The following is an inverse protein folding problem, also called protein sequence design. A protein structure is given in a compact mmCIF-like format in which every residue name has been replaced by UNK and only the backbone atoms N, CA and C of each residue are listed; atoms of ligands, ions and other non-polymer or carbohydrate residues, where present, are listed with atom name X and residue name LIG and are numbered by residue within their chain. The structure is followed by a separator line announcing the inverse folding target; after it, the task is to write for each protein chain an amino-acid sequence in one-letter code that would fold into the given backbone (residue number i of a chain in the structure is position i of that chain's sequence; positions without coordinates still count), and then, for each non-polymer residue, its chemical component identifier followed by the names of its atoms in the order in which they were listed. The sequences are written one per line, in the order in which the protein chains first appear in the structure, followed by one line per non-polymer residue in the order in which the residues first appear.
data_IF_591787130184
#
_entry.id   IF_591787130184
#
_cell.length_a   1.000
_cell.length_b   1.000
_cell.length_c   1.000
_cell.angle_alpha   90.00
_cell.angle_beta   90.00
_cell.angle_gamma   90.00
#
_symmetry.space_group_name_H-M   'P 1'
#
loop_
_entity.id
_entity.type
_entity.pdbx_description
1 polymer ?
#
# COMPACT_ATOMS: atom_id res chain seq x y z
N UNK A 1 20.88 10.56 -6.99
CA UNK A 1 20.18 9.87 -7.59
C UNK A 1 19.08 8.58 -6.58
N UNK A 2 19.65 8.37 -5.16
CA UNK A 2 19.19 7.81 -4.40
C UNK A 2 18.29 8.75 -3.37
N UNK A 3 17.89 9.89 -3.16
CA UNK A 3 17.22 10.69 -2.39
C UNK A 3 16.03 10.71 -2.71
N UNK A 4 15.84 10.81 -4.38
CA UNK A 4 14.56 11.28 -4.81
C UNK A 4 13.20 10.22 -4.85
N UNK A 5 14.17 8.97 -5.19
CA UNK A 5 12.87 7.15 -4.64
C UNK A 5 12.95 7.52 -3.10
N UNK A 6 13.50 7.89 -2.54
CA UNK A 6 13.03 7.44 -1.09
C UNK A 6 11.64 8.49 -0.69
N UNK A 7 12.27 9.61 -1.37
CA UNK A 7 11.60 10.51 -0.65
C UNK A 7 9.71 10.16 -1.42
N UNK A 8 9.76 9.93 -2.50
CA UNK A 8 8.90 9.14 -3.52
C UNK A 8 7.97 7.74 -2.71
N UNK A 9 9.15 6.97 -2.28
CA UNK A 9 8.11 6.00 -1.58
C UNK A 9 7.95 6.03 -0.22
N UNK A 10 8.06 7.11 0.23
CA UNK A 10 7.87 7.74 1.59
C UNK A 10 6.45 8.71 1.55
N UNK A 11 6.27 9.45 0.47
CA UNK A 11 4.74 9.98 0.17
C UNK A 11 3.75 9.00 -0.25
N UNK A 12 4.15 7.63 -1.08
CA UNK A 12 3.62 6.67 -1.56
C UNK A 12 3.11 5.75 -0.60
N UNK A 13 3.78 5.16 0.47
CA UNK A 13 3.62 4.63 1.75
C UNK A 13 2.46 5.69 2.95
N UNK A 14 2.99 6.94 2.68
CA UNK A 14 1.78 7.64 3.50
C UNK A 14 0.48 7.32 3.18
N UNK A 15 -0.22 8.00 1.76
CA UNK A 15 -1.56 7.90 1.56
C UNK A 15 -1.77 6.81 1.69
N UNK A 16 -1.02 5.45 1.18
CA UNK A 16 -1.60 3.83 1.24
C UNK A 16 -1.85 3.97 3.26
N UNK A 17 -1.38 4.08 3.78
CA UNK A 17 -1.67 4.38 4.99
C UNK A 17 -2.57 5.12 5.42
N UNK A 18 -3.07 5.67 4.89
CA UNK A 18 -4.01 7.12 5.20
C UNK A 18 -5.47 6.67 4.43
N UNK A 19 -5.18 6.09 3.21
CA UNK A 19 -6.43 5.13 2.49
C UNK A 19 -7.27 4.08 3.57
N UNK A 20 -6.29 3.40 3.84
CA UNK A 20 -6.11 2.31 5.09
C UNK A 20 -6.91 2.57 6.30
N UNK A 21 -6.07 4.03 6.73
CA UNK A 21 -7.41 4.59 7.79
C UNK A 21 -8.51 4.80 7.58
N UNK A 22 -9.00 5.89 6.50
CA UNK A 22 -10.11 5.97 6.20
C UNK A 22 -11.20 5.08 5.57
N UNK A 23 -10.63 3.52 5.16
CA UNK A 23 -11.35 2.46 5.34
C UNK A 23 -11.50 1.52 6.62
N UNK A 24 -11.32 2.56 7.55
CA UNK A 24 -11.56 1.75 8.92
C UNK A 24 -10.51 0.55 9.60
N UNK A 25 -9.16 0.80 8.96
CA UNK A 25 -8.24 0.00 8.80
C UNK A 25 -7.62 -1.01 7.85
N UNK A 26 -8.92 -1.09 6.89
CA UNK A 26 -8.27 -2.69 6.06
C UNK A 26 -9.14 -1.94 4.50
N UNK A 27 -8.84 -2.36 3.65
CA UNK A 27 -9.68 -2.15 2.29
C UNK A 27 -8.81 -3.02 1.23
N UNK A 28 -9.19 -3.40 -0.01
CA UNK A 28 -9.66 -4.45 -1.24
C UNK A 28 -7.93 -3.79 -1.50
N UNK A 29 -7.20 -4.45 -2.43
CA UNK A 29 -6.25 -4.13 -2.97
C UNK A 29 -6.50 -3.73 -4.51
N UNK A 30 -7.85 -3.58 -4.99
CA UNK A 30 -8.29 -2.85 -6.34
C UNK A 30 -8.60 -1.22 -5.38
N UNK A 31 -9.19 -0.94 -4.46
CA UNK A 31 -8.88 0.05 -3.91
C UNK A 31 -7.61 0.85 -3.95
N UNK A 32 -6.74 0.23 -3.53
CA UNK A 32 -5.40 0.55 -3.45
C UNK A 32 -4.41 0.82 -4.78
N UNK A 33 -5.13 0.50 -5.86
CA UNK A 33 -4.39 0.38 -6.72
C UNK A 33 -5.39 1.32 -7.69
N UNK A 34 -6.85 1.99 -7.21
CA UNK A 34 -7.36 2.73 -7.98
C UNK A 34 -6.54 4.15 -7.60
N UNK A 35 -6.80 4.10 -6.25
CA UNK A 35 -6.16 5.64 -5.56
C UNK A 35 -4.58 5.73 -6.18
N UNK A 36 -3.84 4.96 -6.20
CA UNK A 36 -2.45 4.69 -6.55
C UNK A 36 -2.77 4.97 -7.70
N UNK A 37 -3.40 5.13 -8.70
CA UNK A 37 -3.17 5.21 -10.27
C UNK A 37 -3.69 6.64 -10.65
N UNK A 38 -4.60 7.33 -9.31
CA UNK A 38 -4.77 8.60 -9.41
C UNK A 38 -3.65 8.97 -8.92
N UNK A 39 -2.57 9.27 -8.25
CA UNK A 39 -1.80 9.18 -7.79
C UNK A 39 -0.36 9.24 -8.66
N UNK A 40 -0.41 8.38 -10.02
CA UNK A 40 0.57 7.90 -10.60
C UNK A 40 1.70 7.04 -10.02
N UNK A 41 1.02 6.13 -9.00
CA UNK A 41 2.30 5.20 -8.74
C UNK A 41 2.20 4.17 -9.41
N UNK A 42 3.09 4.02 -10.22
CA UNK A 42 3.22 2.72 -11.06
C UNK A 42 3.40 1.59 -9.92
N UNK A 43 4.12 1.58 -8.76
CA UNK A 43 4.95 0.69 -7.89
C UNK A 43 4.27 0.52 -6.70
N UNK A 44 2.80 0.30 -7.27
CA UNK A 44 1.47 0.06 -5.86
C UNK A 44 1.90 -1.23 -4.64
N UNK A 45 2.20 -2.57 -5.81
CA UNK A 45 2.33 -3.94 -5.39
C UNK A 45 3.90 -3.83 -4.33
N UNK A 46 4.66 -3.10 -5.12
CA UNK A 46 5.98 -3.09 -4.33
C UNK A 46 6.17 -2.35 -3.31
N UNK A 47 5.61 -0.99 -3.19
CA UNK A 47 5.16 -0.34 -1.57
C UNK A 47 4.58 -1.01 -1.05
N UNK A 48 3.64 -2.06 -0.74
CA UNK A 48 3.01 -3.05 -0.22
C UNK A 48 3.44 -4.16 0.55
N UNK A 49 4.54 -4.50 -0.50
CA UNK A 49 5.01 -5.79 -0.29
C UNK A 49 6.49 -4.89 0.91
N UNK A 50 7.09 -3.56 0.75
CA UNK A 50 7.59 -2.80 1.62
C UNK A 50 6.67 -2.67 2.88
N UNK A 51 5.71 -2.48 3.06
CA UNK A 51 4.68 -1.96 4.50
C UNK A 51 4.16 -3.38 5.00
N UNK A 52 4.30 -4.55 4.16
CA UNK A 52 4.17 -6.08 4.37
C UNK A 52 5.48 -6.35 5.69
N UNK A 53 6.81 -6.23 4.74
CA UNK A 53 7.99 -6.61 5.41
C UNK A 53 8.23 -6.19 6.36
N UNK A 54 7.81 -4.54 6.91
CA UNK A 54 7.83 -4.03 7.99
C UNK A 54 7.01 -4.03 8.94
N UNK A 55 6.13 -4.81 9.07
CA UNK A 55 4.73 -5.37 9.34
C UNK A 55 3.83 -4.29 9.79
N UNK A 56 3.95 -2.93 8.57
CA UNK A 56 2.57 -1.92 8.88
C UNK A 56 1.21 -2.67 8.26
N UNK A 57 1.63 -3.04 7.38
CA UNK A 57 0.03 -3.87 6.34
C UNK A 57 0.19 -5.94 6.57
N UNK A 58 -0.93 -6.18 6.68
CA UNK A 58 -0.91 -7.75 6.39
C UNK A 58 -1.88 -7.98 4.87
N UNK A 59 -1.54 -9.07 4.52
CA UNK A 59 -2.62 -9.69 3.10
C UNK A 59 -2.03 -11.22 3.16
N UNK A 60 -2.88 -11.77 2.85
CA UNK A 60 -2.81 -13.37 2.70
C UNK A 60 -1.25 -13.94 1.63
N UNK A 61 -1.90 -13.30 0.27
CA UNK A 61 -0.49 -13.71 -0.77
C UNK A 61 1.06 -13.11 0.06
N UNK A 62 1.94 -13.49 -0.92
CA UNK A 62 2.93 -13.35 -1.09
C UNK A 62 3.24 -12.11 -1.77
N UNK A 63 2.69 -11.61 -2.83
CA UNK A 63 2.77 -10.65 -3.93
C UNK A 63 1.50 -10.19 -4.22
N UNK A 64 0.82 -9.42 -4.32
CA UNK A 64 -0.15 -8.46 -5.27
C UNK A 64 -0.01 -7.98 -6.47
N UNK A 65 -0.83 -8.56 -7.30
CA UNK A 65 -0.44 -7.80 -8.73
C UNK A 65 -2.12 -8.11 -9.20
N UNK A 66 -2.63 -6.90 -10.32
CA UNK A 66 -3.33 -6.43 -10.04
C UNK A 66 -3.53 -6.87 -12.25
N UNK A 67 -4.50 -7.23 -12.33
CA UNK A 67 -5.80 -7.54 -11.68
C UNK A 67 -5.85 -9.00 -10.62
N UNK A 68 -5.19 -10.06 -10.38
CA UNK A 68 -5.65 -11.14 -9.85
C UNK A 68 -5.70 -11.14 -8.55
N UNK A 69 -5.01 -10.34 -7.91
CA UNK A 69 -5.53 -10.35 -6.46
C UNK A 69 -6.27 -9.10 -6.13
N UNK A 70 -7.39 -8.63 -6.88
CA UNK A 70 -7.74 -7.07 -6.79
C UNK A 70 -8.73 -7.58 -5.46
N UNK A 71 -9.78 -8.47 -5.22
CA UNK A 71 -10.55 -8.46 -4.48
C UNK A 71 -9.46 -8.99 -3.04
N UNK A 72 -8.29 -9.15 -2.99
CA UNK A 72 -7.62 -9.28 -1.81
C UNK A 72 -7.78 -7.86 -0.84
N UNK A 73 -7.80 -8.14 0.64
CA UNK A 73 -8.03 -7.83 1.58
C UNK A 73 -6.67 -7.18 2.18
N UNK A 74 -6.39 -5.68 1.98
CA UNK A 74 -4.96 -5.24 2.86
C UNK A 74 -5.49 -4.58 3.89
N UNK A 75 -4.82 -5.19 5.41
CA UNK A 75 -5.02 -5.44 6.82
C UNK A 75 -3.96 -4.07 7.23
N UNK A 76 -4.39 -2.89 7.65
CA UNK A 76 -3.47 -2.18 8.96
C UNK A 76 -3.49 -2.84 9.80
N UNK A 77 -1.96 -2.90 10.27
CA UNK A 77 -1.46 -4.10 11.37
C UNK A 77 -1.03 -3.50 12.50
N UNK A 78 -0.24 -2.47 12.18
CA UNK A 78 0.78 -1.27 13.04
C UNK A 78 1.04 0.08 12.27
N UNK A 79 0.30 1.13 12.76
CA UNK A 79 0.66 2.16 12.02
C UNK A 79 1.80 3.14 12.99
N UNK A 80 2.60 3.62 11.94
CA UNK A 80 4.02 3.72 12.63
C UNK A 80 3.31 5.77 12.47
N UNK A 81 2.65 5.92 12.17
CA UNK A 81 2.02 7.32 12.35
C UNK A 81 1.16 7.63 13.23
N UNK A 82 0.53 6.64 14.09
CA UNK A 82 -0.29 6.87 15.55
C UNK A 82 0.32 6.86 16.28
#
# INVERSE_FOLDING_TARGET
MAAEAKALSAGHQKWMIETLRESGGSCTYEKLVEVGEEKHCDTVGAQLKILKKRGVINFEQMFLMYPMHKDEIVTLVNDPDA
#
